data_IF_396164622237
#
_entry.id   IF_396164622237
#
_cell.length_a   1.000
_cell.length_b   1.000
_cell.length_c   1.000
_cell.angle_alpha   90.00
_cell.angle_beta   90.00
_cell.angle_gamma   90.00
#
_symmetry.space_group_name_H-M   'P 1'
#
loop_
_entity.id
_entity.type
_entity.pdbx_description
1 polymer ?
#
# COMPACT_ATOMS: atom_id res chain seq x y z
N UNK A 1 -6.81 1.39 -24.03
CA UNK A 1 -5.22 1.29 -23.58
C UNK A 1 -5.17 0.52 -22.02
N UNK A 2 -6.35 0.92 -21.47
CA UNK A 2 -6.06 0.06 -20.14
C UNK A 2 -5.95 -1.24 -20.18
N UNK A 3 -6.55 -2.24 -21.13
CA UNK A 3 -6.30 -3.68 -21.63
C UNK A 3 -4.27 -3.75 -22.07
N UNK A 4 -4.10 -3.02 -22.53
CA UNK A 4 -2.61 -3.01 -22.79
C UNK A 4 -1.66 -3.12 -21.88
N UNK A 5 -2.12 -1.85 -20.82
CA UNK A 5 -1.56 -1.58 -19.76
C UNK A 5 -1.57 -2.72 -18.81
N UNK A 6 -2.84 -3.23 -18.57
CA UNK A 6 -3.01 -4.38 -17.44
C UNK A 6 -1.83 -5.55 -17.90
N UNK A 7 -2.30 -6.08 -19.40
CA UNK A 7 -1.47 -6.80 -20.45
C UNK A 7 0.44 -6.91 -19.74
N UNK A 8 0.87 -5.62 -20.48
CA UNK A 8 2.12 -5.39 -20.17
C UNK A 8 2.66 -5.41 -19.02
N UNK A 9 1.93 -5.12 -17.92
CA UNK A 9 1.80 -5.18 -16.45
C UNK A 9 1.86 -6.94 -16.10
N UNK A 10 0.66 -7.50 -16.16
CA UNK A 10 0.81 -9.04 -16.14
C UNK A 10 2.33 -9.85 -16.23
N UNK A 11 2.46 -9.30 -17.93
CA UNK A 11 4.05 -9.39 -18.48
C UNK A 11 5.37 -9.62 -17.28
N UNK A 12 5.49 -8.24 -16.86
CA UNK A 12 6.76 -7.91 -16.04
C UNK A 12 6.20 -8.71 -15.06
N UNK A 13 5.21 -8.62 -14.59
CA UNK A 13 4.89 -9.07 -12.81
C UNK A 13 5.27 -10.91 -12.73
N UNK A 14 4.63 -11.04 -13.93
CA UNK A 14 5.39 -12.90 -14.31
C UNK A 14 6.49 -13.28 -14.29
N UNK A 15 7.27 -12.24 -15.01
CA UNK A 15 8.86 -11.98 -15.30
C UNK A 15 9.27 -11.95 -13.73
N UNK A 16 9.23 -10.89 -13.43
CA UNK A 16 10.19 -10.48 -12.10
C UNK A 16 9.35 -12.26 -10.96
N UNK A 17 8.29 -12.41 -11.00
CA UNK A 17 7.67 -13.39 -9.67
C UNK A 17 8.71 -14.76 -10.06
N UNK A 18 9.00 -14.93 -11.33
CA UNK A 18 9.53 -16.20 -11.86
C UNK A 18 11.26 -16.29 -11.54
N UNK A 19 12.02 -14.71 -11.75
CA UNK A 19 13.14 -14.78 -10.90
C UNK A 19 13.04 -14.94 -9.55
N UNK A 20 12.31 -14.66 -8.44
CA UNK A 20 12.17 -14.47 -7.79
C UNK A 20 11.46 -16.31 -6.74
N UNK A 21 11.23 -16.66 -7.75
CA UNK A 21 10.54 -17.95 -7.89
C UNK A 21 12.30 -18.74 -8.01
N UNK A 22 13.23 -18.55 -8.64
CA UNK A 22 14.21 -18.98 -8.86
C UNK A 22 15.05 -18.86 -7.74
N UNK A 23 15.06 -17.25 -6.64
CA UNK A 23 15.77 -17.14 -5.36
C UNK A 23 15.31 -17.62 -4.00
N UNK A 24 13.91 -17.87 -4.00
CA UNK A 24 12.75 -18.25 -3.18
C UNK A 24 12.41 -19.14 -3.01
N UNK A 25 12.14 -19.95 -3.79
CA UNK A 25 11.67 -21.15 -4.38
C UNK A 25 10.12 -21.00 -4.64
N UNK A 26 9.35 -21.57 -4.76
CA UNK A 26 7.90 -21.41 -5.11
C UNK A 26 6.77 -21.05 -3.48
N UNK A 27 7.30 -21.26 -2.62
CA UNK A 27 5.93 -20.99 -1.70
C UNK A 27 6.38 -20.19 -0.88
N UNK A 28 8.06 -19.75 -0.92
CA UNK A 28 8.43 -18.65 -0.17
C UNK A 28 8.55 -17.44 -0.97
N UNK A 29 8.19 -16.98 -2.11
CA UNK A 29 8.34 -16.05 -3.11
C UNK A 29 7.29 -14.95 -1.97
N UNK A 30 8.19 -13.80 -1.80
CA UNK A 30 7.49 -12.89 -1.16
C UNK A 30 6.52 -11.54 -1.96
N UNK A 31 6.52 -11.78 -3.35
CA UNK A 31 5.68 -11.36 -4.10
C UNK A 31 4.18 -11.81 -3.99
N UNK A 32 4.05 -13.27 -3.31
CA UNK A 32 2.51 -13.48 -3.28
C UNK A 32 2.65 -13.29 -1.90
N UNK A 33 3.16 -12.70 -1.08
CA UNK A 33 2.80 -12.39 0.37
C UNK A 33 2.51 -10.84 0.27
N UNK A 34 2.59 -9.99 -0.98
CA UNK A 34 2.91 -8.29 -0.67
C UNK A 34 1.56 -7.95 0.30
N UNK A 35 0.48 -7.87 0.68
CA UNK A 35 -0.95 -8.02 1.37
C UNK A 35 0.29 -8.29 2.98
N UNK A 36 -0.05 -9.37 3.28
CA UNK A 36 0.21 -9.73 4.93
C UNK A 36 1.79 -9.40 5.19
N UNK A 37 3.00 -8.59 4.41
CA UNK A 37 4.39 -8.14 4.04
C UNK A 37 3.69 -6.75 4.80
N UNK A 38 2.53 -5.89 3.82
CA UNK A 38 2.26 -4.45 4.34
C UNK A 38 1.93 -4.71 5.59
N UNK A 39 0.96 -5.66 5.78
CA UNK A 39 -0.09 -5.39 7.69
C UNK A 39 0.92 -5.97 8.42
N UNK A 40 2.04 -6.89 8.21
CA UNK A 40 3.25 -7.20 8.98
C UNK A 40 4.22 -5.92 8.55
N UNK A 41 4.74 -4.91 8.53
CA UNK A 41 5.12 -4.30 8.25
C UNK A 41 4.69 -2.61 8.99
N UNK A 42 3.40 -2.82 9.26
CA UNK A 42 2.49 -1.83 10.26
C UNK A 42 2.60 -2.36 11.42
N UNK A 43 2.72 -3.27 11.91
CA UNK A 43 2.83 -4.00 13.59
C UNK A 43 4.16 -3.59 13.70
N UNK A 44 5.35 -3.38 12.48
CA UNK A 44 6.69 -2.90 13.38
C UNK A 44 6.84 -2.07 13.92
N UNK A 45 6.23 -0.60 12.46
CA UNK A 45 6.17 0.52 12.54
C UNK A 45 5.11 0.59 13.88
N UNK A 46 4.34 0.42 14.11
CA UNK A 46 3.10 0.68 15.54
C UNK A 46 4.19 -0.15 16.95
N UNK A 47 4.75 -1.12 17.10
CA UNK A 47 5.57 -1.43 17.79
C UNK A 47 6.84 -0.71 18.19
N UNK A 48 7.37 -0.22 17.13
CA UNK A 48 8.61 0.45 17.04
C UNK A 48 8.20 2.32 17.25
N UNK A 49 7.05 2.78 16.81
CA UNK A 49 6.29 3.56 17.61
C UNK A 49 6.11 4.32 18.20
N UNK A 50 5.18 3.28 19.06
CA UNK A 50 5.03 3.28 20.48
C UNK A 50 6.42 3.48 21.60
N UNK A 51 7.24 2.72 21.24
CA UNK A 51 8.37 3.12 21.51
C UNK A 51 9.13 4.20 21.96
N UNK A 52 9.21 4.61 20.75
CA UNK A 52 9.63 5.93 20.15
C UNK A 52 8.78 7.39 20.52
N UNK A 53 7.50 7.13 20.55
CA UNK A 53 6.75 7.99 21.71
C UNK A 53 6.46 8.00 23.28
N UNK A 54 7.48 6.82 23.82
CA UNK A 54 7.38 7.06 25.34
C UNK A 54 8.99 7.82 25.34
N UNK A 55 9.75 8.14 24.60
CA UNK A 55 11.05 8.65 24.76
C UNK A 55 11.00 10.51 24.28
N UNK A 56 9.75 10.80 23.24
CA UNK A 56 9.73 12.01 22.03
C UNK A 56 9.14 12.50 23.69
N UNK A 57 9.55 14.23 23.08
CA UNK A 57 9.11 15.10 23.59
C UNK A 57 8.05 16.20 23.02
N UNK A 58 7.11 16.90 23.22
CA UNK A 58 6.44 17.00 22.13
C UNK A 58 6.39 18.45 22.31
N UNK A 59 6.94 19.26 22.86
CA UNK A 59 7.79 20.93 22.99
C UNK A 59 8.31 21.08 22.00
N UNK A 60 7.60 22.22 21.84
CA UNK A 60 8.59 22.86 20.38
C UNK A 60 10.02 23.27 20.76
N UNK A 61 10.75 23.62 21.73
CA UNK A 61 11.91 23.75 21.69
C UNK A 61 12.80 21.98 22.00
N UNK A 62 11.89 21.18 22.65
CA UNK A 62 12.45 19.76 23.22
C UNK A 62 12.12 18.51 22.00
N UNK A 63 11.82 18.80 21.19
CA UNK A 63 11.24 17.93 20.05
C UNK A 63 12.18 16.88 19.27
N UNK A 64 13.32 18.26 18.96
CA UNK A 64 14.40 18.01 18.22
C UNK A 64 15.28 17.31 18.93
N UNK A 65 15.89 17.92 20.31
CA UNK A 65 16.56 17.26 21.20
C UNK A 65 16.62 16.13 21.60
N UNK A 66 14.96 15.18 21.76
CA UNK A 66 14.40 14.49 22.33
C UNK A 66 14.79 13.01 21.14
N UNK A 67 14.74 13.52 20.01
CA UNK A 67 15.01 12.59 18.93
C UNK A 67 16.52 12.08 18.42
N UNK A 68 17.48 13.23 18.82
CA UNK A 68 18.94 13.60 18.73
C UNK A 68 19.38 12.65 20.00
N UNK A 69 18.71 12.47 21.18
CA UNK A 69 19.12 11.84 22.55
C UNK A 69 18.81 10.20 21.79
N UNK A 70 17.41 9.89 21.49
CA UNK A 70 17.27 8.73 21.00
C UNK A 70 18.41 7.75 20.17
N UNK A 71 18.67 8.71 19.13
CA UNK A 71 19.61 8.72 18.49
C UNK A 71 21.29 8.81 18.64
N UNK A 72 21.91 9.28 19.19
CA UNK A 72 22.82 9.32 19.58
C UNK A 72 23.74 8.78 21.39
N UNK A 73 22.50 9.05 22.07
CA UNK A 73 22.73 9.00 23.40
C UNK A 73 22.03 7.06 23.54
N UNK A 74 21.03 6.98 23.10
CA UNK A 74 20.57 5.61 23.67
C UNK A 74 20.42 5.02 21.82
N UNK A 75 21.71 5.32 20.97
CA UNK A 75 21.97 4.77 19.65
C UNK A 75 21.62 3.13 19.77
N UNK A 76 21.80 2.25 20.61
CA UNK A 76 21.48 1.28 20.43
C UNK A 76 20.17 0.47 20.15
N UNK A 77 19.61 0.93 21.17
CA UNK A 77 17.94 0.28 21.07
C UNK A 77 17.17 1.80 20.61
N UNK A 78 17.41 2.83 21.08
CA UNK A 78 16.52 4.38 20.56
C UNK A 78 16.79 4.61 18.82
N UNK A 79 18.18 4.46 18.63
CA UNK A 79 18.66 4.38 17.23
C UNK A 79 18.36 3.34 16.39
N UNK A 80 17.96 2.27 16.81
CA UNK A 80 17.76 1.20 16.25
C UNK A 80 16.18 1.34 15.75
N UNK A 81 15.42 1.00 16.72
CA UNK A 81 14.10 1.57 16.54
C UNK A 81 13.39 2.87 15.90
N UNK A 82 14.02 3.96 16.05
CA UNK A 82 13.70 4.93 15.15
C UNK A 82 13.88 4.25 13.51
N UNK A 83 15.35 3.84 13.32
CA UNK A 83 15.44 3.46 11.97
C UNK A 83 14.66 2.19 11.38
N UNK A 84 14.38 1.59 12.39
CA UNK A 84 13.78 -0.04 12.28
C UNK A 84 11.94 0.87 11.97
N UNK A 85 11.57 1.96 12.57
CA UNK A 85 10.45 2.47 12.37
C UNK A 85 10.28 3.38 10.94
N UNK A 86 11.33 3.95 10.70
CA UNK A 86 11.71 4.51 9.00
C UNK A 86 11.84 3.30 8.44
N UNK A 87 12.67 2.67 8.47
CA UNK A 87 12.44 1.77 7.29
C UNK A 87 11.33 0.91 6.86
N UNK A 88 10.53 0.56 7.79
CA UNK A 88 9.27 -0.29 8.14
C UNK A 88 8.38 0.21 7.35
N UNK A 89 7.76 1.65 7.54
CA UNK A 89 7.75 2.56 7.08
C UNK A 89 7.66 2.52 5.50
N UNK A 90 9.13 2.71 5.18
CA UNK A 90 9.10 2.89 3.57
C UNK A 90 8.90 1.43 2.90
N UNK A 91 9.21 0.27 3.52
CA UNK A 91 8.84 -0.89 3.10
C UNK A 91 7.31 -1.29 3.34
N UNK A 92 6.36 -0.77 4.13
CA UNK A 92 5.28 -0.68 4.29
C UNK A 92 4.48 -0.19 3.00
N UNK A 93 5.03 1.44 2.43
CA UNK A 93 4.39 1.64 1.80
C UNK A 93 4.75 1.12 0.39
N UNK A 94 6.11 0.53 0.12
CA UNK A 94 6.59 -0.03 -1.12
C UNK A 94 5.97 -0.92 -1.30
N UNK A 95 5.43 -2.28 -0.26
CA UNK A 95 4.62 -3.63 -0.42
C UNK A 95 3.32 -3.19 -0.99
N UNK A 96 2.75 -2.29 -0.37
CA UNK A 96 1.11 -1.15 -0.14
C UNK A 96 1.09 -1.01 -1.87
N UNK A 97 2.03 -0.35 -2.62
CA UNK A 97 2.04 0.23 -3.83
C UNK A 97 2.16 -1.24 -4.93
N UNK A 98 3.15 -2.13 -4.39
CA UNK A 98 3.18 -3.32 -5.25
C UNK A 98 2.09 -4.40 -5.07
N UNK A 99 1.53 -4.64 -3.88
CA UNK A 99 0.00 -5.12 -3.40
C UNK A 99 -1.21 -4.30 -4.75
N UNK A 100 -1.24 -3.02 -4.75
CA UNK A 100 -2.02 -2.48 -5.66
C UNK A 100 -1.98 -2.46 -6.68
N UNK A 101 0.03 -2.42 -7.45
CA UNK A 101 -0.11 -2.87 -8.73
C UNK A 101 -0.20 -3.77 -9.22
N UNK A 102 -0.26 -5.00 -8.54
CA UNK A 102 -0.66 -6.31 -8.40
C UNK A 102 -1.68 -6.64 -8.78
N UNK A 103 -2.58 -5.93 -8.30
CA UNK A 103 -4.17 -6.23 -8.16
C UNK A 103 -4.74 -6.03 -9.46
N UNK A 104 -4.25 -4.29 -9.96
CA UNK A 104 -4.76 -3.68 -10.91
C UNK A 104 -4.06 -4.29 -12.23
N UNK A 105 -2.70 -5.47 -12.48
CA UNK A 105 -2.77 -5.40 -13.43
C UNK A 105 -3.25 -6.73 -13.83
N UNK A 106 -3.34 -7.52 -12.98
CA UNK A 106 -4.48 -8.62 -13.04
C UNK A 106 -6.06 -8.75 -12.47
N UNK A 107 -6.74 -7.44 -13.06
CA UNK A 107 -8.14 -7.28 -12.79
C UNK A 107 -8.49 -7.86 -11.30
N UNK A 108 -7.75 -7.73 -10.74
CA UNK A 108 -8.39 -8.26 -9.42
C UNK A 108 -8.93 -7.40 -8.12
N UNK A 109 -9.71 -6.47 -8.64
CA UNK A 109 -10.31 -5.25 -8.26
C UNK A 109 -12.14 -4.79 -8.57
N UNK A 110 -12.18 -5.60 -9.19
CA UNK A 110 -13.79 -5.79 -10.14
C UNK A 110 -14.69 -6.64 -9.22
N UNK A 111 -16.09 -6.64 -9.43
CA UNK A 111 -17.27 -7.51 -9.03
C UNK A 111 -16.89 -7.21 -7.32
N UNK A 112 -17.26 -8.29 -6.45
CA UNK A 112 -16.79 -8.89 -5.46
C UNK A 112 -16.10 -7.98 -4.57
N UNK A 113 -14.94 -7.89 -5.48
CA UNK A 113 -13.62 -6.93 -4.95
C UNK A 113 -13.05 -6.02 -4.97
N UNK A 114 -14.47 -5.07 -5.40
CA UNK A 114 -14.85 -3.20 -5.78
C UNK A 114 -14.39 -2.87 -4.12
N UNK A 115 -15.21 -3.86 -3.03
CA UNK A 115 -14.80 -3.04 -1.84
C UNK A 115 -13.50 -3.00 -1.17
N UNK A 116 -12.55 -3.97 -1.12
CA UNK A 116 -11.53 -4.07 -0.81
C UNK A 116 -10.61 -2.83 -1.55
N UNK A 117 -11.10 -3.14 -2.72
CA UNK A 117 -10.10 -2.05 -3.73
C UNK A 117 -10.01 -0.23 -2.96
N UNK A 118 -11.83 -0.35 -3.03
CA UNK A 118 -12.06 1.31 -2.08
C UNK A 118 -11.74 1.58 -0.68
N UNK A 119 -11.69 0.71 0.28
CA UNK A 119 -10.97 0.95 1.80
C UNK A 119 -9.52 0.36 1.09
N UNK A 120 -8.88 -0.05 0.43
CA UNK A 120 -7.63 0.07 -0.17
C UNK A 120 -6.81 1.68 -0.40
N UNK A 121 -7.71 1.94 -1.53
CA UNK A 121 -7.44 3.39 -1.95
C UNK A 121 -8.06 4.37 -0.09
N UNK A 122 -8.03 4.10 0.06
CA UNK A 122 -8.19 4.88 1.92
C UNK A 122 -7.28 4.72 2.50
N UNK A 123 -6.88 3.13 2.79
CA UNK A 123 -5.66 2.58 3.45
C UNK A 123 -4.66 3.22 2.90
N UNK A 124 -4.40 3.69 1.69
CA UNK A 124 -2.91 4.18 0.80
C UNK A 124 -3.14 5.96 1.11
N UNK A 125 -4.37 6.66 1.40
CA UNK A 125 -4.31 7.62 1.60
C UNK A 125 -4.36 8.01 3.47
N UNK A 126 -4.58 7.37 4.08
CA UNK A 126 -4.28 7.13 5.48
C UNK A 126 -2.77 7.29 6.10
N UNK A 127 -2.39 6.06 5.34
CA UNK A 127 -0.64 5.92 6.01
C UNK A 127 -0.03 7.00 4.51
N UNK A 128 0.07 7.25 4.00
CA UNK A 128 0.61 8.49 3.38
C UNK A 128 0.41 10.49 4.53
N UNK A 129 -0.24 9.93 4.57
CA UNK A 129 -1.00 11.64 5.48
C UNK A 129 0.00 11.13 6.68
N UNK A 130 -0.53 9.49 7.49
CA UNK A 130 0.68 9.41 8.90
C UNK A 130 1.89 9.37 8.57
N UNK A 131 2.40 8.74 7.66
CA UNK A 131 4.13 8.87 7.16
C UNK A 131 4.60 10.17 7.02
N UNK A 132 3.78 11.62 6.15
CA UNK A 132 4.02 12.60 5.76
C UNK A 132 4.40 13.62 7.41
N UNK A 133 3.14 13.21 8.19
CA UNK A 133 2.76 13.55 9.45
C UNK A 133 3.94 13.07 10.62
N UNK A 134 4.71 11.72 9.87
CA UNK A 134 5.74 11.33 11.00
C UNK A 134 7.09 12.04 10.48
N UNK A 135 7.18 12.67 9.39
CA UNK A 135 8.28 13.62 9.12
C UNK A 135 8.50 14.48 9.73
N UNK A 136 7.14 15.12 10.01
CA UNK A 136 7.08 16.35 10.90
C UNK A 136 7.35 16.92 12.25
N UNK A 137 7.67 15.37 13.17
CA UNK A 137 7.77 15.48 14.18
C UNK A 137 9.31 15.43 14.82
N UNK A 138 10.32 15.07 13.98
CA UNK A 138 12.08 15.77 14.42
C UNK A 138 12.28 16.95 14.72
N UNK A 139 11.48 17.93 13.83
CA UNK A 139 11.53 19.19 14.06
C UNK A 139 12.89 19.55 13.54
N UNK A 140 13.65 18.55 12.44
CA UNK A 140 15.12 18.96 12.30
C UNK A 140 14.30 19.92 10.43
N UNK A 141 15.84 20.18 9.71
CA UNK A 141 15.18 21.19 8.44
C UNK A 141 14.40 20.62 7.14
N UNK A 142 14.58 18.92 7.30
CA UNK A 142 13.66 18.06 6.74
C UNK A 142 11.75 18.84 6.80
N UNK A 143 11.45 18.34 8.38
CA UNK A 143 10.62 18.67 9.09
C UNK A 143 9.91 19.92 8.96
N UNK A 144 10.67 21.01 9.02
CA UNK A 144 10.48 22.35 8.58
C UNK A 144 9.94 22.62 6.93
N UNK A 145 10.67 21.89 5.86
CA UNK A 145 10.08 21.91 4.71
C UNK A 145 8.85 21.01 4.67
N UNK A 146 8.37 19.66 4.92
CA UNK A 146 7.59 19.09 4.79
C UNK A 146 6.33 20.05 5.72
N UNK A 147 6.54 20.46 6.69
CA UNK A 147 5.35 21.65 7.52
C UNK A 147 4.88 22.53 6.83
N UNK A 148 5.89 23.32 6.71
CA UNK A 148 5.65 24.51 5.38
C UNK A 148 5.00 24.29 4.12
N UNK A 149 5.26 22.87 3.78
CA UNK A 149 5.02 22.73 1.97
C UNK A 149 3.60 22.30 2.43
N UNK A 150 3.32 21.46 3.08
CA UNK A 150 1.94 21.05 3.71
C UNK A 150 0.84 22.30 3.73
N UNK A 151 1.31 23.17 4.89
CA UNK A 151 0.41 23.84 4.86
C UNK A 151 0.09 25.46 3.68
N UNK A 152 1.30 25.15 2.65
CA UNK A 152 1.28 26.02 1.43
C UNK A 152 0.02 25.35 0.35
N UNK A 153 0.25 24.16 0.61
CA UNK A 153 -0.97 23.30 -0.27
C UNK A 153 -1.79 23.01 0.14
N UNK A 154 -2.28 23.01 1.48
CA UNK A 154 -3.85 23.09 2.28
C UNK A 154 -4.70 24.27 1.97
N UNK A 155 -3.34 25.50 2.13
CA UNK A 155 -3.93 26.89 1.97
C UNK A 155 -4.54 27.32 0.61
N UNK A 156 -4.53 26.39 -0.72
CA UNK A 156 -4.90 26.63 -2.00
C UNK A 156 -6.36 26.35 -1.45
N UNK A 157 -6.92 25.33 -0.49
CA UNK A 157 -8.42 25.07 -0.88
C UNK A 157 -8.81 26.35 0.21
N UNK A 158 -9.75 26.64 -0.38
CA UNK A 158 -11.32 27.64 0.22
C UNK A 158 -11.55 27.50 1.76
N UNK A 159 -11.14 26.61 2.21
CA UNK A 159 -11.42 26.10 3.61
C UNK A 159 -10.63 26.74 4.83
N UNK A 160 -9.27 26.28 4.27
CA UNK A 160 -8.49 27.16 5.14
C UNK A 160 -7.56 28.85 5.00
N UNK A 161 -8.10 29.33 4.00
CA UNK A 161 -8.31 30.81 3.99
C UNK A 161 -6.40 31.51 4.39
N UNK A 162 -5.46 30.85 4.41
CA UNK A 162 -4.42 31.19 4.66
C UNK A 162 -3.90 31.32 6.89
N UNK A 163 -4.61 30.16 6.88
CA UNK A 163 -4.87 29.56 8.37
C UNK A 163 -3.87 28.80 8.85
N UNK A 164 -3.24 28.15 7.97
CA UNK A 164 -2.05 26.93 8.37
C UNK A 164 -0.99 27.50 8.28
N UNK A 165 -0.78 28.11 7.02
CA UNK A 165 0.68 28.76 6.63
C UNK A 165 1.20 30.20 7.81
N UNK A 166 0.39 30.28 8.07
CA UNK A 166 -0.04 31.71 9.60
C UNK A 166 1.37 31.09 10.73
N UNK A 167 1.10 29.90 10.95
CA UNK A 167 1.69 29.27 11.98
C UNK A 167 3.12 29.17 11.69
N UNK A 168 3.75 29.72 10.53
CA UNK A 168 5.01 29.40 10.12
C UNK A 168 5.65 30.20 9.32
N UNK A 169 5.35 31.56 9.64
CA UNK A 169 5.44 32.56 8.98
C UNK A 169 6.83 33.54 10.07
N UNK A 170 6.22 33.01 11.77
CA UNK A 170 7.17 33.63 12.35
C UNK A 170 7.80 32.55 13.50
N UNK A 171 8.49 32.47 14.14
CA UNK A 171 9.23 31.16 14.80
C UNK A 171 7.74 31.03 16.37
N UNK A 172 7.91 32.80 16.60
CA UNK A 172 7.42 32.55 18.10
C UNK A 172 6.07 31.91 17.60
N UNK A 173 5.07 31.30 16.34
CA UNK A 173 3.52 31.29 15.91
C UNK A 173 3.80 29.77 16.02
N UNK A 174 5.14 28.90 15.86
CA UNK A 174 4.87 27.32 16.19
C UNK A 174 5.34 27.33 17.93
N UNK A 175 4.15 26.59 18.45
CA UNK A 175 3.97 26.35 19.78
C UNK A 175 3.88 25.00 19.94
N UNK A 176 3.93 24.49 21.39
CA UNK A 176 3.93 23.50 21.88
C UNK A 176 2.52 22.44 21.38
N UNK A 177 1.49 23.59 21.56
CA UNK A 177 0.18 23.22 21.28
C UNK A 177 0.01 22.21 19.42
N UNK A 178 0.97 23.19 18.52
CA UNK A 178 0.70 22.57 17.07
C UNK A 178 1.33 21.17 17.30
N UNK A 179 2.65 20.75 18.29
CA UNK A 179 3.60 19.85 17.95
C UNK A 179 2.57 18.91 18.87
N UNK A 180 1.85 18.77 19.74
CA UNK A 180 0.97 18.32 20.39
C UNK A 180 -0.14 17.72 19.51
N UNK A 181 -0.61 18.43 18.84
CA UNK A 181 -1.80 18.19 18.00
C UNK A 181 -0.32 17.11 17.03
N UNK A 182 0.57 17.43 15.79
CA UNK A 182 1.07 16.57 15.19
C UNK A 182 1.40 15.14 15.65
N UNK A 183 2.15 15.45 16.62
CA UNK A 183 1.90 14.14 17.83
C UNK A 183 0.15 12.60 18.15
N UNK A 184 -0.57 13.70 18.20
CA UNK A 184 -2.14 13.45 18.31
C UNK A 184 -2.21 12.71 16.95
N UNK A 185 -2.12 13.55 15.42
CA UNK A 185 -2.54 13.14 14.53
C UNK A 185 -1.83 11.80 14.30
N UNK A 186 -0.51 11.91 14.69
CA UNK A 186 0.47 11.00 14.28
C UNK A 186 0.67 9.50 15.01
N UNK A 187 0.01 9.44 16.01
CA UNK A 187 -0.72 8.27 16.53
C UNK A 187 -2.16 7.96 16.06
N UNK A 188 -3.11 9.10 15.98
CA UNK A 188 -4.62 8.80 15.79
C UNK A 188 -4.51 8.15 14.52
N UNK A 189 -4.26 9.03 13.16
CA UNK A 189 -3.92 8.05 11.97
C UNK A 189 -3.37 6.21 11.98
N UNK A 190 -1.94 5.80 12.41
CA UNK A 190 -2.20 4.69 12.68
C UNK A 190 -3.23 3.96 13.04
N UNK A 191 -4.34 4.39 14.28
CA UNK A 191 -5.15 3.55 15.34
C UNK A 191 -6.11 3.78 13.73
N UNK A 192 -6.58 4.33 12.94
CA UNK A 192 -7.88 4.81 12.10
C UNK A 192 -7.06 3.71 10.64
N UNK A 193 -5.55 3.87 10.59
CA UNK A 193 -5.59 2.54 9.41
C UNK A 193 -5.64 1.13 10.57
N UNK A 194 -5.11 0.62 11.30
CA UNK A 194 -5.50 -0.33 11.72
C UNK A 194 -7.09 -0.73 11.97
N UNK A 195 -7.90 -0.14 12.09
CA UNK A 195 -10.14 -0.09 11.81
C UNK A 195 -9.99 -0.37 10.87
N UNK A 196 -8.78 0.74 9.52
CA UNK A 196 -9.54 0.47 7.73
C UNK A 196 -8.48 -0.73 7.41
N UNK A 197 -7.72 -1.31 8.12
CA UNK A 197 -7.01 -2.51 7.69
C UNK A 197 -7.96 -3.91 8.42
N UNK A 198 -8.45 -3.82 9.06
CA UNK A 198 -9.77 -4.80 9.67
C UNK A 198 -10.75 -4.58 9.13
N UNK A 199 -11.47 -3.57 8.26
CA UNK A 199 -12.56 -3.03 7.26
C UNK A 199 -12.15 -4.02 6.12
N UNK A 200 -11.07 -3.54 5.52
CA UNK A 200 -9.91 -3.98 4.49
C UNK A 200 -10.34 -5.66 3.96
N UNK A 201 -9.59 -6.33 5.14
CA UNK A 201 -9.57 -7.89 5.26
C UNK A 201 -10.60 -8.64 5.47
N UNK A 202 -12.23 -8.21 5.93
CA UNK A 202 -13.00 -8.39 6.13
C UNK A 202 -13.90 -9.57 4.98
N UNK A 203 -13.81 -8.53 4.08
CA UNK A 203 -14.33 -9.36 2.43
C UNK A 203 -13.00 -10.59 2.02
N UNK A 204 -11.40 -10.34 2.46
CA UNK A 204 -10.78 -11.04 1.59
C UNK A 204 -10.61 -12.53 2.86
N UNK A 205 -11.71 -13.82 1.89
CA UNK A 205 -11.43 -14.85 2.54
C UNK A 205 -10.20 -15.59 2.55
N UNK A 206 -9.99 -16.15 3.52
CA UNK A 206 -8.74 -16.71 4.46
C UNK A 206 -7.68 -15.11 4.34
N UNK A 207 -7.79 -14.39 4.77
CA UNK A 207 -7.24 -12.96 4.76
C UNK A 207 -5.54 -13.66 5.62
N UNK A 208 -4.52 -13.55 5.31
CA UNK A 208 -3.75 -13.51 5.96
C UNK A 208 -3.23 -12.59 6.29
N UNK A 209 -2.54 -12.14 7.76
CA UNK A 209 -2.33 -11.01 8.31
C UNK A 209 -0.61 -10.47 8.40
N UNK A 210 -0.19 -11.79 8.34
CA UNK A 210 0.96 -12.24 8.52
C UNK A 210 1.76 -13.12 7.34
N UNK A 211 3.06 -12.48 6.88
CA UNK A 211 3.58 -13.68 5.85
C UNK A 211 3.98 -14.48 6.70
N UNK A 212 4.56 -16.07 5.85
CA UNK A 212 5.08 -17.05 6.25
C UNK A 212 6.71 -16.88 7.60
N UNK A 213 6.82 -17.56 8.60
CA UNK A 213 8.17 -17.03 9.34
C UNK A 213 9.12 -16.76 8.97
N UNK A 214 9.65 -17.54 8.14
CA UNK A 214 10.84 -17.95 7.44
C UNK A 214 10.99 -16.26 6.63
N UNK A 215 9.76 -15.58 5.79
CA UNK A 215 10.00 -14.45 5.22
C UNK A 215 10.10 -13.29 6.40
N UNK A 216 8.70 -13.34 7.61
CA UNK A 216 8.95 -12.70 8.10
C UNK A 216 10.06 -11.96 9.33
N UNK A 217 10.69 -13.27 9.55
CA UNK A 217 12.06 -13.43 10.08
C UNK A 217 13.34 -12.47 9.26
N UNK A 218 13.15 -13.01 8.30
CA UNK A 218 14.49 -12.51 7.16
C UNK A 218 14.23 -11.20 7.00
N UNK A 219 12.50 -10.23 6.95
CA UNK A 219 12.36 -9.01 6.89
C UNK A 219 12.81 -8.07 8.41
N UNK A 220 12.55 -8.60 9.31
CA UNK A 220 12.83 -8.28 10.67
C UNK A 220 14.78 -8.05 10.54
N UNK A 221 14.90 -9.47 10.50
CA UNK A 221 16.55 -9.26 10.53
C UNK A 221 17.10 -8.60 8.97
N UNK A 222 16.70 -8.58 7.78
CA UNK A 222 17.20 -7.59 7.07
C UNK A 222 17.06 -6.15 7.69
N UNK A 223 15.78 -5.94 8.16
CA UNK A 223 15.49 -4.45 8.69
C UNK A 223 16.86 -3.94 9.55
N UNK A 224 16.79 -5.06 10.64
CA UNK A 224 17.44 -4.50 11.61
C UNK A 224 19.12 -4.43 11.55
N UNK A 225 19.38 -5.00 10.62
CA UNK A 225 20.58 -5.30 9.60
C UNK A 225 20.85 -3.73 8.88
N UNK A 226 19.98 -3.09 8.06
CA UNK A 226 19.61 -2.08 7.68
C UNK A 226 19.71 -1.05 8.66
N UNK A 227 19.47 -0.49 9.47
CA UNK A 227 18.94 0.17 10.87
C UNK A 227 20.72 0.22 11.43
N UNK A 228 21.18 -0.95 11.74
CA UNK A 228 22.52 -0.95 12.55
C UNK A 228 23.69 -0.37 11.15
N UNK A 229 23.62 -0.77 10.17
CA UNK A 229 24.61 -0.35 8.77
C UNK A 229 24.54 1.23 8.33
N UNK A 230 22.92 1.53 8.02
CA UNK A 230 22.47 2.81 7.78
C UNK A 230 21.44 3.82 8.76
N UNK A 231 21.53 3.95 9.88
CA UNK A 231 20.71 4.69 10.81
C UNK A 231 20.40 5.78 10.40
N UNK A 232 19.01 5.59 10.44
CA UNK A 232 18.09 7.16 10.37
C UNK A 232 18.76 8.31 11.12
N UNK A 233 19.03 9.24 10.83
CA UNK A 233 19.54 10.25 11.49
C UNK A 233 19.26 11.62 11.28
N UNK A 234 19.06 12.50 11.99
CA UNK A 234 18.12 13.79 11.68
C UNK A 234 18.95 14.71 10.70
N UNK A 235 18.49 16.01 9.69
CA UNK A 235 19.38 16.94 9.85
C UNK A 235 19.85 17.66 10.45
N UNK A 236 20.32 19.34 10.29
CA UNK A 236 20.31 20.56 11.23
C UNK A 236 18.71 20.56 12.04
N UNK A 237 18.95 21.40 13.25
CA UNK A 237 17.52 22.05 13.78
C UNK A 237 16.95 23.00 13.02
N UNK A 238 15.54 22.99 12.66
CA UNK A 238 14.81 23.79 12.42
C UNK A 238 14.90 25.29 12.46
N UNK A 239 14.97 25.92 11.23
CA UNK A 239 15.26 27.51 11.72
C UNK A 239 14.25 28.40 10.63
N UNK A 240 12.99 28.98 11.25
CA UNK A 240 12.63 29.51 10.26
C UNK A 240 12.83 31.04 9.67
N UNK A 241 14.10 31.40 10.17
CA UNK A 241 14.59 32.36 9.70
C UNK A 241 15.58 32.23 8.45
N UNK A 242 15.68 30.83 8.02
CA UNK A 242 16.23 30.27 6.82
C UNK A 242 15.71 29.26 5.97
N UNK A 243 15.63 29.69 4.86
CA UNK A 243 14.70 29.04 3.54
C UNK A 243 15.53 27.52 3.63
N UNK A 244 14.60 26.59 3.36
CA UNK A 244 15.64 25.25 2.70
C UNK A 244 15.12 25.34 1.33
N UNK A 245 16.41 25.39 0.72
CA UNK A 245 16.70 25.93 -0.62
C UNK A 245 16.73 24.16 -1.54
N UNK A 246 17.26 23.40 -0.24
CA UNK A 246 18.10 21.95 -0.81
C UNK A 246 17.87 20.83 0.32
N UNK A 247 16.52 19.68 -0.05
CA UNK A 247 16.97 18.39 0.58
C UNK A 247 16.96 17.34 -0.33
N UNK A 248 17.45 16.26 0.40
CA UNK A 248 17.91 15.02 0.05
C UNK A 248 16.09 14.32 -0.83
N UNK A 249 16.61 13.65 -1.84
CA UNK A 249 14.58 13.35 -2.40
C UNK A 249 14.10 11.90 -1.62
N UNK A 250 13.24 12.06 -1.14
CA UNK A 250 12.71 10.74 -0.34
C UNK A 250 11.56 9.93 -1.63
N UNK A 251 11.75 8.95 -1.79
CA UNK A 251 11.23 8.00 -3.17
C UNK A 251 9.95 7.63 -2.89
N UNK A 252 9.22 7.73 -1.53
CA UNK A 252 8.21 7.07 -0.75
C UNK A 252 7.03 7.96 -0.64
N UNK A 253 7.54 8.80 0.94
CA UNK A 253 6.21 10.00 0.78
C UNK A 253 6.42 11.85 0.40
N UNK A 254 7.68 12.15 0.34
CA UNK A 254 7.79 13.24 -0.62
C UNK A 254 7.55 13.50 -2.17
N UNK A 255 7.42 12.47 -2.61
CA UNK A 255 7.76 12.16 -4.28
C UNK A 255 6.65 13.44 -4.39
N UNK A 256 5.64 13.78 -4.14
CA UNK A 256 4.64 15.14 -4.52
C UNK A 256 5.20 16.46 -4.18
N UNK A 257 5.98 16.71 -3.43
CA UNK A 257 6.39 17.81 -2.91
C UNK A 257 7.28 18.32 -3.94
N UNK A 258 8.03 18.28 -4.82
CA UNK A 258 8.85 18.60 -5.90
C UNK A 258 7.80 19.06 -6.41
N UNK A 259 7.15 18.66 -6.94
CA UNK A 259 5.42 19.41 -7.83
C UNK A 259 4.89 20.45 -7.27
N UNK A 260 5.19 20.82 -5.44
CA UNK A 260 4.60 21.88 -5.47
C UNK A 260 5.56 23.15 -5.43
N UNK A 261 6.86 22.82 -5.90
CA UNK A 261 7.54 24.31 -6.82
C UNK A 261 7.56 24.22 -7.72
N UNK A 262 6.99 23.39 -8.56
CA UNK A 262 7.58 23.22 -10.07
C UNK A 262 5.80 23.98 -11.12
N UNK A 263 4.67 23.66 -9.70
CA UNK A 263 3.40 23.53 -9.97
C UNK A 263 2.71 24.46 -9.29
N UNK A 264 1.21 25.13 -9.72
CA UNK A 264 0.80 25.64 -8.57
C UNK A 264 0.02 24.74 -7.69
N UNK A 265 -0.40 24.85 -6.72
CA UNK A 265 -0.70 23.97 -5.46
C UNK A 265 -2.17 23.63 -5.95
N UNK A 266 -3.07 24.44 -6.85
CA UNK A 266 -4.09 23.97 -7.33
C UNK A 266 -4.04 23.19 -8.19
N UNK A 267 -3.15 22.78 -9.14
CA UNK A 267 -2.44 21.91 -10.12
C UNK A 267 -2.15 21.09 -9.47
N UNK A 268 -1.35 20.40 -8.61
CA UNK A 268 -1.00 19.09 -7.52
C UNK A 268 -2.50 18.64 -6.77
N UNK A 269 -3.47 19.66 -6.21
CA UNK A 269 -4.51 18.91 -6.04
C UNK A 269 -5.17 18.18 -7.09
N UNK A 270 -4.96 19.01 -8.14
CA UNK A 270 -6.01 18.42 -9.50
C UNK A 270 -5.52 17.04 -9.72
N UNK A 271 -3.91 17.08 -9.79
CA UNK A 271 -3.40 15.22 -10.36
C UNK A 271 -3.66 14.47 -9.03
N UNK A 272 -3.68 14.66 -7.66
CA UNK A 272 -3.63 13.81 -6.56
C UNK A 272 -5.28 13.60 -6.62
N UNK A 273 -6.33 14.45 -6.38
CA UNK A 273 -7.53 14.27 -6.84
C UNK A 273 -7.88 13.55 -7.82
N UNK A 274 -7.51 13.98 -8.72
CA UNK A 274 -7.67 13.37 -10.34
C UNK A 274 -7.01 12.18 -10.30
N UNK A 275 -6.18 12.29 -9.76
CA UNK A 275 -5.67 10.27 -9.94
C UNK A 275 -6.49 9.41 -8.89
N UNK A 276 -6.98 10.17 -7.82
CA UNK A 276 -7.77 9.18 -6.80
C UNK A 276 -9.18 8.81 -7.37
N UNK A 277 -9.76 10.06 -8.03
CA UNK A 277 -10.80 9.55 -8.51
C UNK A 277 -10.86 8.81 -9.88
N UNK A 278 -9.57 8.28 -10.56
CA UNK A 278 -9.56 7.60 -11.58
C UNK A 278 -9.22 6.18 -10.99
N UNK A 279 -8.74 6.11 -10.11
CA UNK A 279 -8.26 5.05 -8.87
C UNK A 279 -9.59 4.37 -8.38
N UNK A 280 -10.64 5.09 -7.95
CA UNK A 280 -12.12 5.04 -7.34
C UNK A 280 -13.02 4.49 -8.26
N UNK A 281 -13.18 5.42 -9.50
CA UNK A 281 -13.77 4.49 -10.71
C UNK A 281 -13.52 3.88 -11.43
N UNK A 282 -11.97 2.93 -11.37
CA UNK A 282 -11.92 2.18 -12.14
C UNK A 282 -12.50 0.57 -11.78
N UNK A 283 -13.24 0.27 -10.74
CA UNK A 283 -13.96 -1.17 -10.68
C UNK A 283 -14.70 -1.26 -11.86
N UNK A 284 -15.26 0.40 -12.05
CA UNK A 284 -16.47 0.19 -12.96
C UNK A 284 -16.06 0.62 -14.42
N UNK A 285 -14.78 0.47 -14.91
CA UNK A 285 -14.49 1.00 -16.25
C UNK A 285 -13.57 -0.05 -16.72
N UNK A 286 -14.00 -0.21 -17.73
CA UNK A 286 -14.96 0.18 -18.95
C UNK A 286 -16.35 -0.44 -18.11
N UNK A 287 -17.27 0.31 -18.58
CA UNK A 287 -18.73 0.01 -17.75
C UNK A 287 -18.87 -1.45 -18.96
N UNK A 288 -20.09 -2.41 -18.61
CA UNK A 288 -20.18 -3.39 -19.08
C UNK A 288 -21.32 -3.09 -19.56
N UNK A 289 -21.20 -2.53 -20.78
CA UNK A 289 -22.43 -1.94 -21.31
C UNK A 289 -23.17 -3.28 -22.44
N UNK A 290 -22.02 -3.73 -22.72
CA UNK A 290 -22.48 -4.90 -23.59
C UNK A 290 -22.78 -6.08 -22.90
N UNK A 291 -22.77 -5.89 -21.84
CA UNK A 291 -22.95 -7.62 -21.30
C UNK A 291 -24.60 -8.15 -21.45
N UNK A 292 -25.28 -7.53 -21.75
CA UNK A 292 -27.04 -7.97 -22.03
C UNK A 292 -26.40 -8.47 -23.53
N UNK A 293 -25.73 -8.81 -24.46
CA UNK A 293 -25.82 -9.39 -25.77
C UNK A 293 -24.82 -10.32 -25.83
N UNK A 294 -23.99 -10.39 -24.86
CA UNK A 294 -22.62 -11.28 -24.62
C UNK A 294 -23.44 -13.13 -25.02
N UNK A 295 -22.63 -13.70 -25.91
CA UNK A 295 -23.21 -15.17 -25.94
C UNK A 295 -23.12 -15.67 -24.31
N UNK A 296 -23.93 -16.56 -23.98
CA UNK A 296 -23.93 -17.12 -22.69
C UNK A 296 -23.92 -19.16 -22.65
N UNK A 297 -22.91 -19.25 -21.83
CA UNK A 297 -22.37 -20.27 -22.32
C UNK A 297 -23.26 -21.03 -20.94
N UNK A 298 -23.44 -22.58 -20.74
CA UNK A 298 -23.88 -22.95 -19.19
C UNK A 298 -22.77 -23.63 -18.86
N UNK A 299 -22.51 -23.60 -18.16
CA UNK A 299 -21.20 -24.57 -17.28
C UNK A 299 -22.09 -25.63 -16.30
N UNK A 300 -21.75 -26.86 -16.16
CA UNK A 300 -21.67 -27.70 -15.96
C UNK A 300 -21.26 -27.74 -14.29
N UNK A 301 -21.67 -27.50 -12.87
CA UNK A 301 -20.59 -27.85 -12.03
C UNK A 301 -20.69 -29.06 -11.09
N UNK A 302 -19.94 -30.03 -10.74
CA UNK A 302 -20.01 -31.00 -10.07
C UNK A 302 -19.46 -30.82 -8.56
N UNK A 303 -19.50 -31.39 -7.38
CA UNK A 303 -20.52 -32.71 -7.58
C UNK A 303 -21.78 -31.63 -7.48
N UNK A 304 -22.64 -30.76 -7.03
CA UNK A 304 -23.56 -29.86 -6.75
C UNK A 304 -24.63 -29.92 -8.02
N UNK A 305 -24.09 -30.45 -9.47
CA UNK A 305 -24.94 -30.74 -10.91
C UNK A 305 -25.87 -29.38 -11.04
N UNK A 306 -25.16 -28.54 -10.63
CA UNK A 306 -25.83 -27.05 -11.07
C UNK A 306 -25.23 -26.51 -11.87
N UNK A 307 -26.44 -25.99 -13.01
CA UNK A 307 -26.08 -25.15 -14.00
C UNK A 307 -25.88 -23.64 -13.75
N UNK A 308 -24.82 -23.12 -14.11
CA UNK A 308 -24.34 -21.86 -13.90
C UNK A 308 -24.56 -21.44 -14.98
N UNK A 309 -24.82 -20.40 -15.76
CA UNK A 309 -24.61 -19.21 -16.60
C UNK A 309 -23.64 -18.86 -16.65
N UNK A 310 -22.32 -18.73 -17.80
CA UNK A 310 -21.32 -17.63 -17.51
C UNK A 310 -21.05 -16.91 -19.11
N UNK A 311 -21.18 -15.75 -19.18
CA UNK A 311 -20.96 -14.59 -19.88
C UNK A 311 -19.75 -14.61 -21.36
N UNK A 312 -19.71 -14.30 -22.02
CA UNK A 312 -18.56 -14.43 -22.95
C UNK A 312 -17.87 -13.44 -22.64
N UNK A 313 -16.43 -13.68 -22.13
CA UNK A 313 -15.54 -12.76 -21.33
C UNK A 313 -15.36 -12.80 -19.87
N UNK A 314 -16.72 -13.54 -19.23
CA UNK A 314 -16.29 -13.69 -17.94
C UNK A 314 -15.58 -15.16 -17.56
N UNK A 315 -15.14 -14.60 -16.39
CA UNK A 315 -14.58 -15.86 -15.75
C UNK A 315 -15.29 -17.04 -14.75
N UNK A 316 -14.72 -18.14 -14.65
CA UNK A 316 -16.08 -19.21 -14.40
C UNK A 316 -15.95 -18.91 -13.24
N UNK A 317 -14.65 -18.59 -12.23
CA UNK A 317 -15.38 -17.72 -11.09
C UNK A 317 -16.29 -16.59 -10.92
N UNK A 318 -16.35 -15.48 -11.76
CA UNK A 318 -17.35 -14.63 -11.59
C UNK A 318 -19.12 -14.86 -12.06
N UNK A 319 -18.75 -16.17 -12.75
CA UNK A 319 -20.54 -16.72 -13.20
C UNK A 319 -20.62 -17.60 -11.42
N UNK A 320 -19.54 -18.04 -11.51
CA UNK A 320 -20.04 -19.12 -9.98
C UNK A 320 -20.42 -18.41 -8.58
N UNK A 321 -19.65 -17.28 -8.37
CA UNK A 321 -20.12 -16.18 -7.39
C UNK A 321 -21.11 -15.54 -8.08
N UNK A 322 -21.44 -15.46 -8.78
CA UNK A 322 -23.02 -14.62 -9.35
C UNK A 322 -24.26 -15.16 -8.96
N UNK A 323 -23.86 -16.86 -9.57
CA UNK A 323 -24.96 -17.49 -9.40
C UNK A 323 -24.96 -17.91 -8.15
N UNK A 324 -24.27 -17.68 -6.88
CA UNK A 324 -24.02 -18.17 -5.81
C UNK A 324 -23.20 -19.39 -5.27
N UNK A 325 -22.52 -19.91 -6.25
CA UNK A 325 -21.66 -20.94 -5.97
C UNK A 325 -20.73 -20.52 -4.65
N UNK A 326 -20.70 -22.12 -3.87
CA UNK A 326 -19.72 -21.72 -2.85
C UNK A 326 -18.03 -22.08 -3.44
N UNK A 327 -17.67 -20.89 -4.31
CA UNK A 327 -16.14 -20.89 -4.89
C UNK A 327 -15.10 -20.25 -4.11
N UNK A 328 -13.40 -21.10 -3.68
CA UNK A 328 -12.84 -20.29 -3.01
C UNK A 328 -12.71 -19.38 -3.66
N UNK A 329 -12.80 -18.05 -3.16
CA UNK A 329 -12.46 -16.67 -3.45
C UNK A 329 -11.58 -16.08 -3.86
N UNK A 330 -10.37 -16.60 -4.00
CA UNK A 330 -8.73 -16.13 -3.95
C UNK A 330 -8.25 -15.56 -5.33
N UNK A 331 -8.23 -16.77 -6.31
CA UNK A 331 -7.23 -16.68 -7.63
C UNK A 331 -8.58 -16.78 -9.05
N UNK A 332 -8.13 -15.69 -9.28
CA UNK A 332 -8.83 -15.86 -11.70
C UNK A 332 -7.73 -16.37 -11.73
N UNK A 333 -5.52 -16.55 -11.93
CA UNK A 333 -5.25 -16.93 -11.97
C UNK A 333 -4.12 -18.45 -11.08
N UNK A 334 -4.54 -18.52 -9.85
CA UNK A 334 -4.07 -19.59 -9.35
C UNK A 334 -2.66 -19.92 -8.50
N UNK A 335 -2.85 -18.73 -8.60
CA UNK A 335 -1.24 -18.39 -7.66
C UNK A 335 -0.80 -19.16 -6.68
N UNK A 336 -1.93 -19.94 -5.92
CA UNK A 336 -1.90 -20.66 -4.46
C UNK A 336 -1.94 -22.01 -5.34
N UNK A 337 -2.37 -22.41 -6.14
CA UNK A 337 -3.34 -23.92 -6.80
C UNK A 337 -4.32 -24.36 -6.08
N UNK A 338 -4.92 -23.28 -4.98
CA UNK A 338 -6.36 -24.32 -3.92
C UNK A 338 -7.26 -24.11 -5.04
N UNK A 339 -7.47 -23.05 -5.81
CA UNK A 339 -8.70 -23.19 -6.70
C UNK A 339 -8.53 -24.10 -7.98
N UNK A 340 -8.02 -25.25 -8.21
CA UNK A 340 -7.46 -25.68 -9.12
C UNK A 340 -9.21 -26.82 -9.49
N UNK A 341 -9.34 -26.88 -10.61
CA UNK A 341 -10.43 -27.64 -11.15
C UNK A 341 -10.15 -28.27 -11.81
N UNK A 342 -11.15 -29.62 -11.98
CA UNK A 342 -11.07 -30.48 -13.07
C UNK A 342 -12.01 -30.00 -14.08
N UNK A 343 -11.46 -29.72 -15.53
CA UNK A 343 -12.87 -29.75 -16.53
C UNK A 343 -12.58 -31.36 -17.26
N UNK A 344 -14.41 -31.55 -17.02
CA UNK A 344 -15.08 -32.98 -17.40
C UNK A 344 -15.19 -32.82 -18.67
N UNK A 345 -15.78 -32.33 -19.13
CA UNK A 345 -15.95 -31.88 -21.09
C UNK A 345 -16.00 -30.42 -21.03
N UNK A 346 -15.77 -30.63 -22.32
CA UNK A 346 -15.70 -29.14 -23.06
C UNK A 346 -13.63 -28.41 -22.93
N UNK A 347 -13.80 -27.48 -23.12
CA UNK A 347 -12.55 -26.35 -23.22
C UNK A 347 -12.32 -24.86 -22.64
N UNK A 348 -11.65 -24.51 -22.12
CA UNK A 348 -11.87 -22.88 -21.66
C UNK A 348 -10.54 -22.48 -22.38
N UNK A 349 -10.83 -20.89 -22.04
CA UNK A 349 -9.62 -20.68 -21.78
C UNK A 349 -8.62 -20.17 -20.73
N UNK A 350 -7.89 -20.52 -20.30
CA UNK A 350 -6.97 -20.53 -19.50
C UNK A 350 -6.50 -19.53 -18.87
N UNK A 351 -5.98 -18.24 -20.09
CA UNK A 351 -5.76 -17.01 -19.61
C UNK A 351 -4.60 -17.01 -19.36
N UNK A 352 -3.98 -15.67 -18.66
CA UNK A 352 -2.88 -15.59 -17.88
C UNK A 352 -2.76 -15.93 -16.17
N UNK A 353 -1.77 -17.08 -16.66
CA UNK A 353 -1.43 -18.00 -15.21
C UNK A 353 -0.09 -18.17 -15.22
N UNK A 354 0.38 -18.89 -13.96
CA UNK A 354 1.79 -19.02 -14.02
C UNK A 354 1.93 -20.84 -13.88
N UNK A 355 2.69 -20.95 -15.20
CA UNK A 355 3.21 -22.47 -15.41
C UNK A 355 3.34 -23.17 -13.87
N UNK A 356 3.97 -22.85 -12.94
CA UNK A 356 4.41 -23.17 -11.63
C UNK A 356 3.34 -24.26 -11.29
N UNK A 357 2.07 -23.57 -11.18
CA UNK A 357 0.89 -23.78 -10.67
C UNK A 357 -0.34 -24.47 -11.64
N UNK A 358 -0.42 -24.19 -13.25
CA UNK A 358 -0.71 -25.44 -14.05
C UNK A 358 0.00 -25.47 -14.83
N UNK A 359 0.92 -26.84 -15.02
CA UNK A 359 1.42 -26.63 -16.16
C UNK A 359 1.06 -27.35 -17.38
N UNK A 360 1.83 -27.87 -18.49
CA UNK A 360 1.09 -28.42 -19.85
C UNK A 360 0.78 -29.75 -19.53
N UNK A 361 1.03 -30.38 -18.61
CA UNK A 361 1.03 -31.32 -18.10
C UNK A 361 -0.28 -31.95 -17.63
N UNK A 362 -0.89 -30.80 -16.59
CA UNK A 362 -1.75 -30.71 -15.73
C UNK A 362 -3.06 -30.47 -16.99
N UNK A 363 -2.88 -29.68 -17.96
CA UNK A 363 -3.99 -29.07 -18.62
C UNK A 363 -4.14 -30.27 -19.56
N UNK A 364 -3.15 -30.74 -19.98
CA UNK A 364 -3.70 -32.12 -20.62
C UNK A 364 -4.56 -33.01 -19.88
N UNK A 365 -4.41 -33.44 -18.99
CA UNK A 365 -4.56 -33.94 -17.31
C UNK A 365 -6.37 -33.25 -17.49
N UNK A 366 -6.78 -32.12 -17.86
CA UNK A 366 -7.51 -31.35 -17.84
C UNK A 366 -7.96 -30.42 -16.51
N UNK A 367 -7.22 -29.98 -16.20
CA UNK A 367 -6.83 -29.31 -14.85
C UNK A 367 -7.18 -27.84 -15.50
N UNK A 368 -7.37 -27.40 -14.68
CA UNK A 368 -8.39 -25.48 -14.99
C UNK A 368 -8.28 -24.57 -13.75
N UNK A 369 -7.74 -23.45 -13.80
CA UNK A 369 -8.30 -22.62 -12.54
C UNK A 369 -8.74 -21.90 -12.50
#
# INVERSE_FOLDING_TARGET
MLRRAQLAGQWVFLRVESLFNLAFGDRLNPLYYLGPIAYFMFWIVAVSGLYLYAFFETGVAEAYDSVEHLTREQWYLGGVMRSLHRYASDGMVLTMLLHMARHFTFDRYRSFRWFSWMSGIVLLWLTYASGVNGYMLPWDRLAQFVVVATAEWFDALPMFKGALIRNFIFEEAVSDRLFSLLSFIHIGLPLAVLAALWIHTQRVPRARTSPPAPIAVTLVVALVALSLVKPAVSLEHADLGVAVASIGFDWFYLTIYPLLYTWSPAEVWLLAGGATLAALLLPWLPPKLGWRKARVFHLMVHPDNRIVAAREGETILDAGLREGLALPFECRNGGCGVCKGTILYGAIDHGAHQASVLSEQEKREGKAL
#
